data_IF_099735301870
#
_entry.id   IF_099735301870
#
_cell.length_a   1.000
_cell.length_b   1.000
_cell.length_c   1.000
_cell.angle_alpha   90.00
_cell.angle_beta   90.00
_cell.angle_gamma   90.00
#
_symmetry.space_group_name_H-M   'P 1'
#
loop_
_entity.id
_entity.type
_entity.pdbx_description
1 polymer ?
#
# COMPACT_ATOMS: atom_id res chain seq x y z
N UNK A 1 5.40 -28.55 -19.27
CA UNK A 1 5.16 -27.25 -19.62
C UNK A 1 5.88 -26.40 -19.26
N UNK A 2 6.25 -25.76 -20.03
CA UNK A 2 7.65 -25.17 -19.94
C UNK A 2 6.88 -24.03 -19.04
N UNK A 3 8.24 -23.57 -17.78
CA UNK A 3 7.75 -22.45 -16.92
C UNK A 3 7.56 -21.16 -17.67
N UNK A 4 6.63 -19.95 -17.01
CA UNK A 4 6.97 -18.75 -17.62
C UNK A 4 7.97 -18.23 -17.06
N UNK A 5 8.69 -17.34 -18.11
CA UNK A 5 10.10 -16.39 -17.63
C UNK A 5 8.93 -15.19 -17.51
N UNK A 6 9.01 -14.07 -16.27
CA UNK A 6 8.58 -13.03 -16.22
C UNK A 6 9.58 -11.86 -15.41
N UNK A 7 9.86 -11.05 -16.47
CA UNK A 7 10.71 -9.66 -16.54
C UNK A 7 10.09 -8.60 -15.35
N UNK A 8 10.18 -8.11 -14.80
CA UNK A 8 9.63 -6.82 -14.09
C UNK A 8 10.66 -5.92 -14.08
N UNK A 9 10.38 -4.84 -14.88
CA UNK A 9 10.98 -3.35 -14.91
C UNK A 9 10.56 -2.81 -13.88
N UNK A 10 11.40 -1.95 -12.92
CA UNK A 10 11.19 -1.36 -11.57
C UNK A 10 11.43 -2.35 -10.27
N UNK A 11 12.47 -2.40 -9.42
CA UNK A 11 11.91 -2.44 -8.25
C UNK A 11 11.37 -1.99 -6.94
N UNK A 12 10.18 -0.77 -7.40
CA UNK A 12 9.52 0.14 -6.66
C UNK A 12 8.55 -1.10 -5.54
N UNK A 13 7.30 -0.22 -5.37
CA UNK A 13 6.51 -1.17 -4.21
C UNK A 13 5.71 -2.12 -5.03
N UNK A 14 5.48 -1.64 -6.42
CA UNK A 14 4.44 -2.57 -7.56
C UNK A 14 5.22 -3.81 -7.51
N UNK A 15 6.40 -3.74 -8.41
CA UNK A 15 7.64 -4.16 -8.95
C UNK A 15 7.58 -5.61 -8.16
N UNK A 16 8.18 -5.30 -6.31
CA UNK A 16 8.41 -5.80 -5.65
C UNK A 16 7.42 -7.03 -4.99
N UNK A 17 6.03 -6.23 -4.88
CA UNK A 17 5.05 -6.77 -4.32
C UNK A 17 4.40 -7.85 -5.73
N UNK A 18 4.20 -7.53 -6.92
CA UNK A 18 3.94 -8.69 -8.23
C UNK A 18 5.15 -9.37 -8.09
N UNK A 19 6.70 -8.65 -7.56
CA UNK A 19 7.39 -10.47 -7.94
C UNK A 19 7.35 -11.72 -6.60
N UNK A 20 7.22 -10.73 -5.52
CA UNK A 20 6.86 -11.35 -4.50
C UNK A 20 5.15 -12.84 -4.61
N UNK A 21 4.40 -12.48 -5.28
CA UNK A 21 3.20 -12.51 -5.40
C UNK A 21 3.53 -13.84 -6.76
N UNK A 22 4.08 -13.63 -7.40
CA UNK A 22 4.21 -14.35 -8.64
C UNK A 22 5.08 -15.51 -8.01
N UNK A 23 5.84 -15.43 -7.20
CA UNK A 23 7.32 -16.93 -6.60
C UNK A 23 6.51 -17.43 -5.45
N UNK A 24 5.83 -16.59 -5.03
CA UNK A 24 4.27 -17.48 -3.72
C UNK A 24 3.65 -18.10 -4.68
N UNK A 25 3.25 -18.21 -5.75
CA UNK A 25 2.25 -18.55 -6.76
C UNK A 25 3.25 -19.88 -7.07
N UNK A 26 4.49 -19.97 -7.45
CA UNK A 26 5.13 -21.03 -7.91
C UNK A 26 5.69 -20.40 -9.48
N UNK A 27 5.86 -19.35 -9.55
CA UNK A 27 6.16 -18.96 -10.73
C UNK A 27 8.34 -19.04 -10.55
N UNK A 28 8.96 -19.88 -11.19
CA UNK A 28 10.59 -20.38 -10.83
C UNK A 28 11.22 -18.86 -11.28
N UNK A 29 10.94 -18.45 -12.66
CA UNK A 29 11.69 -17.33 -13.14
C UNK A 29 11.61 -15.93 -13.07
N UNK A 30 11.27 -15.24 -12.26
CA UNK A 30 10.90 -14.22 -12.05
C UNK A 30 12.33 -12.96 -11.77
N UNK A 31 12.33 -12.20 -12.59
CA UNK A 31 13.44 -11.09 -12.71
C UNK A 31 12.78 -9.87 -12.55
N UNK A 32 13.63 -8.89 -12.05
CA UNK A 32 13.37 -7.49 -11.20
C UNK A 32 14.87 -6.93 -11.71
N UNK A 33 14.53 -5.76 -12.94
CA UNK A 33 14.96 -4.37 -12.95
C UNK A 33 15.15 -3.30 -12.95
N UNK A 34 15.98 -2.70 -11.96
CA UNK A 34 15.85 -1.01 -11.32
C UNK A 34 17.59 -0.71 -11.57
N UNK A 35 16.87 0.72 -12.33
CA UNK A 35 17.66 1.47 -12.82
C UNK A 35 18.60 2.05 -11.23
N UNK A 36 18.42 2.11 -10.54
CA UNK A 36 18.81 2.17 -9.14
C UNK A 36 18.91 1.50 -8.17
N UNK A 37 19.03 1.73 -6.76
CA UNK A 37 19.25 0.82 -5.86
C UNK A 37 17.39 0.89 -5.49
N UNK A 38 17.36 -0.28 -4.88
CA UNK A 38 15.90 -0.54 -4.28
C UNK A 38 15.92 0.41 -2.72
N UNK A 39 14.85 0.82 -2.64
CA UNK A 39 14.54 2.11 -1.72
C UNK A 39 15.40 3.12 -1.84
N UNK A 40 16.08 3.58 -3.24
CA UNK A 40 16.74 5.03 -3.39
C UNK A 40 15.74 6.43 -3.23
N UNK A 41 16.27 7.74 -2.86
CA UNK A 41 15.08 7.84 -2.61
C UNK A 41 14.88 8.88 -4.06
N UNK A 42 15.41 8.57 -5.38
CA UNK A 42 14.71 9.40 -6.79
C UNK A 42 13.01 8.66 -6.75
N UNK A 43 12.89 7.44 -5.90
CA UNK A 43 11.61 6.68 -6.37
C UNK A 43 10.61 7.54 -5.65
N UNK A 44 9.23 7.22 -6.45
CA UNK A 44 8.04 7.46 -4.95
C UNK A 44 7.65 6.42 -3.70
N UNK A 45 8.47 5.48 -3.51
CA UNK A 45 8.10 4.34 -2.79
C UNK A 45 8.72 4.39 -1.23
N UNK A 46 10.08 5.40 -1.43
CA UNK A 46 10.64 5.49 -0.03
C UNK A 46 10.35 6.33 0.77
N UNK A 47 11.28 5.75 2.05
CA UNK A 47 10.81 7.61 3.21
C UNK A 47 10.19 6.65 4.54
N UNK A 48 10.22 7.14 5.37
CA UNK A 48 9.72 6.90 6.55
C UNK A 48 7.96 6.09 6.68
N UNK A 49 7.14 6.91 5.91
CA UNK A 49 5.89 6.20 6.30
C UNK A 49 4.90 5.96 4.89
N UNK A 50 3.91 5.53 4.79
CA UNK A 50 2.55 6.23 3.82
C UNK A 50 1.13 5.86 4.94
N UNK A 51 0.80 5.97 4.45
CA UNK A 51 -0.89 6.06 5.09
C UNK A 51 -1.52 4.86 4.21
N UNK A 52 -2.32 3.99 4.74
CA UNK A 52 -2.99 2.79 4.65
C UNK A 52 -4.23 3.66 4.98
N UNK A 53 -5.09 4.13 4.20
CA UNK A 53 -6.48 4.46 4.64
C UNK A 53 -7.92 3.82 3.82
N UNK A 54 -8.54 3.37 3.99
CA UNK A 54 -10.04 3.13 3.26
C UNK A 54 -10.87 3.87 2.45
N UNK A 55 -10.79 5.15 3.07
CA UNK A 55 -11.71 6.25 2.71
C UNK A 55 -11.37 6.85 1.10
N UNK A 56 -12.34 6.52 0.24
CA UNK A 56 -12.06 6.43 -1.17
C UNK A 56 -13.25 7.50 -1.78
N UNK A 57 -13.94 8.65 -0.76
CA UNK A 57 -15.03 9.18 -1.28
C UNK A 57 -15.89 7.90 -1.74
N UNK A 58 -17.23 8.30 -2.56
CA UNK A 58 -17.84 7.23 -3.05
C UNK A 58 -17.51 6.19 -3.61
N UNK A 59 -16.44 5.82 -3.91
CA UNK A 59 -15.59 4.58 -4.72
C UNK A 59 -14.76 3.81 -3.66
N UNK A 60 -16.10 2.67 -3.29
CA UNK A 60 -15.94 1.40 -2.31
C UNK A 60 -14.94 0.29 -3.44
N UNK A 61 -14.42 0.75 -4.38
CA UNK A 61 -13.51 -0.45 -4.92
C UNK A 61 -12.26 -0.69 -4.62
N UNK A 62 -11.57 0.96 -4.29
CA UNK A 62 -10.62 1.30 -4.02
C UNK A 62 -10.45 1.10 -2.39
N UNK A 63 -12.25 0.95 -1.25
CA UNK A 63 -11.88 0.61 -0.43
C UNK A 63 -11.66 -0.89 -0.25
N UNK A 64 -12.08 -1.61 -0.93
CA UNK A 64 -11.95 -3.29 -1.10
C UNK A 64 -11.11 -3.85 -1.36
N UNK A 65 -9.86 -3.02 -1.85
CA UNK A 65 -8.68 -3.26 -2.54
C UNK A 65 -8.06 -2.74 -1.18
N UNK A 66 -8.13 -1.97 -0.37
CA UNK A 66 -7.52 -1.80 0.77
C UNK A 66 -7.55 -2.72 1.75
N UNK A 67 -8.90 -3.20 2.20
CA UNK A 67 -8.77 -4.69 2.69
C UNK A 67 -8.13 -5.57 2.52
N UNK A 68 -8.09 -5.70 0.96
CA UNK A 68 -7.37 -7.37 0.51
C UNK A 68 -5.59 -7.02 0.86
N UNK A 69 -5.18 -5.80 0.57
CA UNK A 69 -3.90 -4.85 0.77
C UNK A 69 -3.66 -5.52 2.33
N UNK A 70 -4.24 -4.73 3.12
CA UNK A 70 -4.29 -4.80 4.56
C UNK A 70 -3.84 -6.74 5.21
N UNK A 71 -4.19 -7.21 4.68
CA UNK A 71 -4.69 -8.82 5.03
C UNK A 71 -3.07 -9.03 4.36
N UNK A 72 -2.64 -8.85 3.34
CA UNK A 72 -1.07 -9.06 2.64
C UNK A 72 -0.34 -8.80 3.53
N UNK A 73 -0.96 -7.32 3.91
CA UNK A 73 0.35 -6.73 4.80
C UNK A 73 0.94 -7.23 5.72
N UNK A 74 -0.56 -7.87 6.88
CA UNK A 74 -0.14 -8.67 8.06
C UNK A 74 0.63 -9.93 8.00
N UNK A 75 0.13 -10.94 6.75
CA UNK A 75 0.61 -11.74 6.59
C UNK A 75 2.13 -11.49 6.06
N UNK A 76 2.16 -10.53 5.61
CA UNK A 76 3.95 -10.71 5.29
C UNK A 76 4.70 -10.28 6.42
N UNK A 77 4.20 -9.40 7.63
CA UNK A 77 4.70 -9.03 9.08
C UNK A 77 4.79 -10.55 9.68
N UNK A 78 4.27 -11.53 9.59
CA UNK A 78 3.82 -12.49 10.37
C UNK A 78 5.19 -13.44 9.64
N UNK A 79 5.23 -13.61 8.05
CA UNK A 79 6.09 -14.10 7.82
C UNK A 79 7.76 -13.84 7.62
N UNK A 80 8.20 -12.44 7.59
CA UNK A 80 9.01 -11.81 7.62
C UNK A 80 9.34 -10.95 9.48
N UNK A 81 8.69 -11.55 10.18
CA UNK A 81 8.77 -11.18 11.86
C UNK A 81 9.44 -9.86 11.77
N UNK A 82 8.62 -8.86 10.81
CA UNK A 82 8.69 -7.06 10.99
C UNK A 82 7.78 -6.61 10.75
N UNK A 83 7.40 -5.71 11.50
CA UNK A 83 7.00 -4.30 11.46
C UNK A 83 6.73 -3.46 10.13
N UNK A 84 5.23 -3.98 9.61
CA UNK A 84 5.41 -3.25 8.24
C UNK A 84 4.31 -2.42 8.16
N UNK A 85 3.06 -2.09 9.44
CA UNK A 85 1.80 -1.75 9.17
C UNK A 85 1.99 -1.41 11.15
N UNK A 86 1.81 -0.38 11.22
CA UNK A 86 0.95 0.51 12.41
C UNK A 86 0.03 0.98 12.58
N UNK A 87 -1.17 0.25 13.33
CA UNK A 87 -2.50 0.58 13.42
C UNK A 87 -2.62 1.77 14.16
N UNK A 88 -2.39 3.08 12.99
CA UNK A 88 -2.37 4.76 14.33
C UNK A 88 -4.05 5.24 13.99
N UNK A 89 -4.91 4.36 13.46
CA UNK A 89 -6.41 5.04 12.83
C UNK A 89 -5.98 6.23 11.85
N UNK A 90 -7.05 6.72 11.23
CA UNK A 90 -7.54 7.80 10.62
C UNK A 90 -9.02 8.72 11.00
N UNK A 91 -8.13 10.04 11.40
CA UNK A 91 -8.91 10.81 11.71
C UNK A 91 -9.25 11.69 10.72
N UNK A 92 -10.83 11.86 9.85
CA UNK A 92 -11.37 12.82 9.11
C UNK A 92 -11.84 13.91 9.03
N UNK A 93 -11.25 15.22 9.20
CA UNK A 93 -12.09 16.36 8.96
C UNK A 93 -12.55 17.06 8.29
N UNK A 94 -13.89 17.15 8.15
CA UNK A 94 -14.75 17.13 6.25
C UNK A 94 -15.61 18.21 6.78
N UNK A 95 -16.54 18.72 6.13
CA UNK A 95 -17.58 19.70 5.87
C UNK A 95 -18.76 19.25 5.50
N UNK A 96 -19.72 19.88 5.59
CA UNK A 96 -21.15 19.27 4.52
C UNK A 96 -20.83 19.93 3.48
N UNK A 97 -21.31 18.50 2.37
CA UNK A 97 -21.11 18.99 0.90
C UNK A 97 -19.91 18.68 0.30
N UNK A 98 -19.26 18.26 1.12
CA UNK A 98 -17.59 17.55 0.48
C UNK A 98 -18.47 16.28 -0.04
N UNK A 99 -17.26 15.89 -1.02
CA UNK A 99 -17.20 15.01 -2.35
C UNK A 99 -16.49 13.84 -1.87
N UNK A 100 -16.20 13.53 -0.27
CA UNK A 100 -15.23 12.85 0.32
C UNK A 100 -15.53 12.14 1.93
N UNK A 101 -15.70 12.84 2.48
CA UNK A 101 -15.77 12.59 4.33
C UNK A 101 -17.17 11.83 4.31
N UNK A 102 -18.07 12.35 3.83
CA UNK A 102 -19.38 11.80 4.17
C UNK A 102 -19.75 10.63 3.07
N UNK A 103 -19.44 10.64 1.98
CA UNK A 103 -19.63 9.31 1.19
C UNK A 103 -18.42 8.53 1.44
N UNK A 104 -17.29 8.52 1.93
CA UNK A 104 -16.08 8.22 2.81
C UNK A 104 -17.08 7.26 3.91
N UNK A 105 -17.55 8.29 4.80
CA UNK A 105 -18.17 7.07 6.12
C UNK A 105 -19.52 6.20 5.53
N UNK A 106 -19.76 6.45 4.41
CA UNK A 106 -20.75 5.86 4.35
C UNK A 106 -20.42 4.21 3.28
N UNK A 107 -19.42 4.11 2.67
CA UNK A 107 -18.56 3.39 2.44
C UNK A 107 -18.03 2.38 3.38
N UNK A 108 -17.39 3.24 4.34
CA UNK A 108 -17.08 2.63 5.56
C UNK A 108 -18.23 1.60 6.06
N UNK A 109 -19.40 2.06 6.12
CA UNK A 109 -20.28 1.55 7.17
C UNK A 109 -20.87 0.26 5.91
N UNK A 110 -21.16 0.30 5.17
CA UNK A 110 -21.15 -0.62 3.65
C UNK A 110 -20.42 -1.85 4.00
N UNK A 111 -19.29 -1.24 4.33
CA UNK A 111 -17.62 -2.52 4.34
C UNK A 111 -17.73 -2.99 5.58
N UNK A 112 -18.81 -2.27 6.56
CA UNK A 112 -18.47 -3.11 8.09
C UNK A 112 -17.03 -3.01 8.74
N UNK A 113 -16.33 -1.62 8.54
CA UNK A 113 -15.00 -1.34 9.17
C UNK A 113 -15.43 -0.58 10.35
N UNK A 114 -14.77 -0.72 11.50
CA UNK A 114 -14.93 -0.12 12.68
C UNK A 114 -14.57 1.64 12.72
N UNK A 115 -15.73 2.23 11.65
CA UNK A 115 -15.62 3.66 11.96
C UNK A 115 -16.51 4.68 12.82
N UNK A 116 -16.24 5.49 13.29
CA UNK A 116 -17.12 6.12 14.29
C UNK A 116 -17.01 7.69 13.54
N UNK A 117 -18.55 8.05 14.05
CA UNK A 117 -18.87 9.61 13.68
C UNK A 117 -18.44 10.11 14.61
N UNK A 118 -16.95 11.17 14.70
CA UNK A 118 -17.42 11.54 16.54
C UNK A 118 -18.20 13.03 16.62
N UNK A 119 -18.50 13.65 17.83
CA UNK A 119 -19.06 14.83 17.92
C UNK A 119 -17.75 15.35 18.23
N UNK A 120 -18.06 17.20 18.10
CA UNK A 120 -16.86 17.67 18.24
C UNK A 120 -16.28 17.95 19.49
N UNK A 121 -17.19 17.64 20.37
CA UNK A 121 -16.38 17.53 21.95
C UNK A 121 -16.03 16.22 22.21
N UNK A 122 -16.08 15.21 21.72
CA UNK A 122 -15.69 13.83 21.34
C UNK A 122 -14.11 13.84 20.44
N UNK A 123 -14.18 14.68 19.82
CA UNK A 123 -13.09 14.59 18.79
C UNK A 123 -12.04 15.55 19.90
N UNK A 124 -12.30 16.97 20.45
CA UNK A 124 -11.26 17.74 21.17
C UNK A 124 -10.71 16.43 22.32
N UNK A 125 -11.83 15.78 22.80
CA UNK A 125 -11.27 14.83 23.94
C UNK A 125 -10.34 13.82 24.01
N UNK A 126 -10.46 13.43 22.38
CA UNK A 126 -9.79 12.06 22.02
C UNK A 126 -8.52 12.86 21.23
N UNK A 127 -8.59 13.71 20.58
CA UNK A 127 -7.42 14.07 19.49
C UNK A 127 -7.03 15.64 19.99
N UNK A 128 -6.53 16.03 20.97
CA UNK A 128 -6.75 17.67 21.81
C UNK A 128 -5.78 18.21 20.70
N UNK A 129 -4.64 17.58 20.22
CA UNK A 129 -3.65 18.23 19.27
C UNK A 129 -4.53 18.43 18.20
N UNK A 130 -5.32 18.40 17.60
CA UNK A 130 -6.46 18.69 16.36
C UNK A 130 -7.82 20.04 16.97
N UNK A 131 -7.64 20.79 15.89
CA UNK A 131 -8.59 21.49 16.38
C UNK A 131 -9.87 21.50 15.14
N UNK A 132 -11.42 21.10 15.60
CA UNK A 132 -12.09 20.69 14.74
C UNK A 132 -13.56 21.31 14.77
N UNK A 133 -13.35 22.38 15.26
CA UNK A 133 -14.19 24.13 15.44
C UNK A 133 -14.88 24.45 14.21
N UNK A 134 -14.56 24.19 12.89
CA UNK A 134 -14.89 24.48 11.80
C UNK A 134 -15.28 23.10 11.04
N UNK A 135 -15.05 22.15 11.43
CA UNK A 135 -15.53 20.87 10.40
C UNK A 135 -16.64 19.97 10.98
N UNK A 136 -17.98 20.01 9.57
CA UNK A 136 -19.23 19.59 10.06
C UNK A 136 -19.23 18.19 10.60
N UNK A 137 -18.28 17.18 9.83
CA UNK A 137 -18.22 15.59 9.32
C UNK A 137 -17.08 15.35 10.20
N UNK A 138 -16.93 14.61 11.19
CA UNK A 138 -15.39 13.79 11.69
C UNK A 138 -15.78 12.58 11.84
N UNK A 139 -14.70 12.02 10.93
CA UNK A 139 -15.02 10.40 11.37
C UNK A 139 -13.77 10.07 11.86
N UNK A 140 -13.58 8.59 12.41
CA UNK A 140 -12.44 8.26 12.77
C UNK A 140 -12.30 6.64 12.66
N UNK A 141 -11.69 6.09 11.62
CA UNK A 141 -11.36 4.93 10.90
C UNK A 141 -10.45 3.93 11.89
N UNK A 142 -10.50 3.24 13.12
CA UNK A 142 -9.32 2.55 13.88
C UNK A 142 -8.76 1.91 12.82
N UNK A 143 -9.17 1.18 11.62
CA UNK A 143 -8.34 -0.21 11.00
C UNK A 143 -7.30 0.67 9.97
N UNK A 144 -7.51 2.11 9.88
CA UNK A 144 -6.46 2.74 9.03
C UNK A 144 -5.10 2.48 9.56
N UNK A 145 -3.97 3.27 9.15
CA UNK A 145 -3.17 3.01 9.60
C UNK A 145 -1.93 3.61 8.65
N UNK A 146 -0.50 3.45 9.26
CA UNK A 146 0.86 3.53 8.64
C UNK A 146 1.56 2.08 8.08
N UNK A 147 1.56 2.76 6.81
CA UNK A 147 2.88 1.57 6.17
C UNK A 147 4.38 2.51 6.74
N UNK A 148 5.48 0.81 6.94
CA UNK A 148 6.67 1.44 7.02
C UNK A 148 7.35 1.80 5.76
N UNK A 149 7.24 2.28 5.30
CA UNK A 149 7.18 2.26 3.57
C UNK A 149 8.90 1.78 2.90
N UNK A 150 9.96 1.99 3.88
CA UNK A 150 11.51 2.13 3.32
C UNK A 150 11.71 0.22 4.03
N UNK A 151 10.83 0.54 5.31
CA UNK A 151 10.82 -1.41 5.62
C UNK A 151 10.26 -2.20 4.81
N UNK A 152 9.36 -2.24 4.32
CA UNK A 152 8.43 -2.51 3.08
C UNK A 152 8.83 -2.86 1.90
N UNK A 153 9.52 -1.72 1.50
CA UNK A 153 10.64 -2.54 0.23
C UNK A 153 11.52 -3.67 0.61
N UNK A 154 12.50 -3.44 1.76
CA UNK A 154 13.50 -3.81 2.19
C UNK A 154 12.96 -5.42 2.28
N UNK A 155 12.12 -6.02 2.89
CA UNK A 155 11.73 -6.92 3.24
C UNK A 155 10.60 -7.23 2.46
N UNK A 156 9.80 -6.48 1.33
CA UNK A 156 10.03 -7.77 -0.13
C UNK A 156 11.09 -8.11 -1.10
N UNK A 157 12.44 -7.22 -1.06
CA UNK A 157 13.32 -6.91 -1.55
C UNK A 157 13.39 -8.63 -1.36
N UNK A 158 13.88 -8.97 0.56
CA UNK A 158 14.18 -10.10 0.88
C UNK A 158 13.12 -11.16 0.71
N UNK A 159 12.37 -10.85 0.33
CA UNK A 159 11.36 -11.96 0.35
C UNK A 159 11.31 -12.77 -0.87
N UNK A 160 11.55 -11.36 -1.85
CA UNK A 160 11.68 -12.19 -3.27
C UNK A 160 12.93 -13.00 -3.75
N UNK A 161 13.99 -12.60 -2.76
CA UNK A 161 15.45 -12.89 -3.11
C UNK A 161 15.48 -14.13 -2.70
N UNK A 162 15.08 -14.47 -1.32
CA UNK A 162 14.63 -15.69 -0.37
C UNK A 162 14.14 -17.00 -1.04
N UNK A 163 12.54 -16.18 -2.18
CA UNK A 163 12.16 -17.51 -2.88
C UNK A 163 12.37 -17.55 -4.35
N UNK A 164 13.88 -17.56 -4.57
CA UNK A 164 14.95 -17.14 -5.81
C UNK A 164 14.28 -16.40 -7.08
N UNK A 165 13.58 -15.30 -6.90
CA UNK A 165 13.47 -14.17 -7.55
C UNK A 165 14.93 -13.60 -7.77
N UNK A 166 15.43 -13.00 -8.82
CA UNK A 166 16.69 -12.38 -8.94
C UNK A 166 15.74 -10.78 -8.85
N UNK A 167 17.08 -10.22 -8.35
CA UNK A 167 16.67 -8.47 -8.74
C UNK A 167 18.59 -7.89 -9.47
N UNK A 168 18.18 -7.49 -10.31
CA UNK A 168 19.43 -6.44 -11.16
C UNK A 168 18.83 -5.14 -10.77
N UNK A 169 19.95 -4.81 -9.82
CA UNK A 169 19.94 -3.39 -9.46
C UNK A 169 21.05 -2.15 -10.32
N UNK A 170 20.95 -0.79 -10.67
CA UNK A 170 22.01 -0.15 -11.01
C UNK A 170 21.54 -0.39 -13.22
N UNK A 171 20.27 -1.36 -13.32
CA UNK A 171 20.19 -1.56 -14.01
C UNK A 171 18.78 -0.89 -15.33
N UNK A 172 19.27 0.42 -15.84
CA UNK A 172 18.31 0.93 -16.75
C UNK A 172 17.95 0.06 -17.79
N UNK A 173 16.89 0.02 -18.01
CA UNK A 173 15.54 -0.67 -19.36
C UNK A 173 16.30 0.61 -20.14
N UNK A 174 16.37 0.30 -21.37
CA UNK A 174 16.38 1.44 -21.94
C UNK A 174 14.99 1.27 -23.50
N UNK A 175 14.96 -0.05 -23.80
CA UNK A 175 13.75 -0.51 -24.50
C UNK A 175 13.20 -1.42 -24.70
N UNK A 176 12.01 -2.16 -24.74
CA UNK A 176 11.58 -3.12 -24.97
C UNK A 176 10.72 -3.68 -26.15
N UNK A 177 11.14 -4.31 -27.29
CA UNK A 177 11.43 -5.07 -28.42
C UNK A 177 10.26 -6.38 -28.10
N UNK A 178 9.23 -6.07 -28.81
CA UNK A 178 7.89 -7.40 -29.34
C UNK A 178 8.76 -8.29 -30.09
N UNK A 179 8.94 -9.48 -30.04
CA UNK A 179 9.35 -10.49 -31.14
C UNK A 179 8.75 -10.66 -32.38
N UNK A 180 7.76 -10.08 -32.73
CA UNK A 180 7.29 -9.32 -33.73
C UNK A 180 8.13 -8.21 -34.50
N UNK A 181 8.69 -7.50 -33.70
CA UNK A 181 9.62 -6.50 -33.93
C UNK A 181 11.16 -6.74 -34.60
N UNK A 182 12.02 -8.08 -34.33
CA UNK A 182 12.88 -8.20 -34.84
C UNK A 182 13.00 -9.03 -35.51
N UNK A 183 12.15 -9.01 -36.24
CA UNK A 183 12.13 -9.42 -38.20
C UNK A 183 12.44 -8.88 -39.29
#
# INVERSE_FOLDING_TARGET
MRQPRVVIVGAGIVGLSTAYSLLTQGVEHVTILEQETVDHPRGTSHGISRLLRFEYGPDIFYSRMVRMSLSRWKRLEQVSQRTLYTRTGLLVLGNEGDNFTQPSYQAMLEMQLPTERLSRQHCKQRFPQFTASDSDIITYNAEAGILHASTCLRVLKEMVISLGGTIHESCRVTHLSHDSQLR
#
